data_IF_934720584922
#
_entry.id   IF_934720584922
#
_cell.length_a   1.000
_cell.length_b   1.000
_cell.length_c   1.000
_cell.angle_alpha   90.00
_cell.angle_beta   90.00
_cell.angle_gamma   90.00
#
_symmetry.space_group_name_H-M   'P 1'
#
loop_
_entity.id
_entity.type
_entity.pdbx_description
1 polymer ?
#
# COMPACT_ATOMS: atom_id res chain seq x y z
N UNK A 1 13.44 -79.06 -0.89
CA UNK A 1 12.18 -78.03 -1.39
C UNK A 1 12.45 -76.87 -0.36
N UNK A 2 12.97 -75.99 -0.22
CA UNK A 2 12.89 -75.41 0.93
C UNK A 2 12.69 -73.94 -0.20
N UNK A 3 12.61 -74.10 -1.57
CA UNK A 3 12.94 -72.68 -2.44
C UNK A 3 11.40 -72.30 -2.85
N UNK A 4 10.65 -73.38 -2.86
CA UNK A 4 9.14 -73.05 -3.12
C UNK A 4 7.85 -72.02 -2.41
N UNK A 5 8.39 -72.55 -0.75
CA UNK A 5 7.26 -71.86 0.18
C UNK A 5 8.05 -70.13 0.76
N UNK A 6 9.15 -69.75 0.16
CA UNK A 6 9.70 -68.96 0.53
C UNK A 6 9.09 -67.87 -0.88
N UNK A 7 8.98 -68.63 -2.13
CA UNK A 7 7.91 -67.78 -3.02
C UNK A 7 6.50 -67.17 -2.69
N UNK A 8 6.11 -68.32 -2.11
CA UNK A 8 4.72 -68.16 -1.82
C UNK A 8 4.13 -67.10 -0.15
N UNK A 9 5.14 -66.83 0.08
CA UNK A 9 5.26 -66.08 1.56
C UNK A 9 5.29 -64.63 1.07
N UNK A 10 6.20 -64.16 -0.19
CA UNK A 10 6.64 -62.91 -0.10
C UNK A 10 5.29 -62.09 -1.12
N UNK A 11 4.45 -63.29 -2.07
CA UNK A 11 3.30 -62.75 -2.85
C UNK A 11 2.36 -62.56 -1.00
N UNK A 12 2.18 -62.86 -0.46
CA UNK A 12 1.36 -62.90 0.55
C UNK A 12 1.40 -61.48 1.12
N UNK A 13 2.60 -60.90 1.32
CA UNK A 13 2.71 -59.32 2.09
C UNK A 13 2.44 -58.57 0.80
N UNK A 14 2.87 -58.56 -0.37
CA UNK A 14 2.58 -57.78 -1.40
C UNK A 14 0.71 -57.47 -1.47
N UNK A 15 0.52 -58.17 -1.38
CA UNK A 15 -1.46 -58.27 -1.63
C UNK A 15 -2.01 -57.56 -0.40
N UNK A 16 -1.04 -57.49 0.68
CA UNK A 16 -2.07 -56.48 2.06
C UNK A 16 -1.89 -54.91 1.30
N UNK A 17 -0.99 -54.77 0.68
CA UNK A 17 -0.83 -53.21 0.30
C UNK A 17 -2.38 -53.26 -0.89
N UNK A 18 -2.85 -53.81 -0.98
CA UNK A 18 -3.83 -53.77 -2.01
C UNK A 18 -5.27 -54.06 -1.58
N UNK A 19 -5.68 -53.75 0.12
CA UNK A 19 -7.10 -54.07 0.23
C UNK A 19 -7.30 -53.36 1.25
N UNK A 20 -6.61 -51.99 1.58
CA UNK A 20 -7.64 -51.28 2.41
C UNK A 20 -7.43 -49.84 2.32
N UNK A 21 -7.82 -49.41 1.03
CA UNK A 21 -8.01 -48.43 0.09
C UNK A 21 -9.32 -47.40 0.56
N UNK A 22 -10.46 -48.27 0.52
CA UNK A 22 -11.25 -47.79 0.63
C UNK A 22 -12.16 -47.36 1.86
N UNK A 23 -11.79 -47.79 2.80
CA UNK A 23 -12.03 -47.77 4.34
C UNK A 23 -11.73 -46.47 4.86
N UNK A 24 -10.62 -45.89 4.32
CA UNK A 24 -9.84 -44.79 4.86
C UNK A 24 -10.68 -43.65 4.13
N UNK A 25 -10.91 -44.15 3.01
CA UNK A 25 -11.81 -42.43 1.88
C UNK A 25 -13.08 -42.63 2.53
N UNK A 26 -13.53 -43.58 3.54
CA UNK A 26 -15.08 -43.58 3.52
C UNK A 26 -15.22 -42.76 5.15
N UNK A 27 -14.43 -43.43 5.60
CA UNK A 27 -14.38 -42.84 7.16
C UNK A 27 -13.61 -40.99 7.17
N UNK A 28 -12.70 -40.84 6.51
CA UNK A 28 -12.58 -39.62 6.09
C UNK A 28 -13.55 -38.31 5.26
N UNK A 29 -14.25 -38.99 4.64
CA UNK A 29 -15.52 -38.15 3.79
C UNK A 29 -16.04 -37.55 4.37
N UNK A 30 -17.40 -38.28 5.57
CA UNK A 30 -18.32 -37.44 6.09
C UNK A 30 -17.68 -36.70 7.51
N UNK A 31 -16.73 -36.76 7.93
CA UNK A 31 -15.83 -35.48 8.31
C UNK A 31 -15.15 -34.49 8.38
N UNK A 32 -14.87 -34.45 7.09
CA UNK A 32 -13.77 -33.29 6.62
C UNK A 32 -14.99 -32.47 5.88
N UNK A 33 -15.73 -32.26 4.96
CA UNK A 33 -16.64 -31.45 4.46
C UNK A 33 -17.08 -30.58 5.42
N UNK A 34 -17.71 -31.25 6.36
CA UNK A 34 -18.07 -29.65 7.42
C UNK A 34 -17.56 -29.03 8.15
N UNK A 35 -16.13 -29.54 8.08
CA UNK A 35 -15.00 -28.55 8.33
C UNK A 35 -14.65 -27.68 7.21
N UNK A 36 -14.55 -28.03 6.54
CA UNK A 36 -14.18 -27.53 4.78
C UNK A 36 -15.18 -26.61 4.83
N UNK A 37 -16.17 -26.73 4.85
CA UNK A 37 -17.61 -25.84 4.56
C UNK A 37 -17.00 -24.63 5.85
N UNK A 38 -17.07 -25.04 6.73
CA UNK A 38 -16.84 -24.02 7.88
C UNK A 38 -15.85 -23.18 8.19
N UNK A 39 -14.84 -23.88 7.64
CA UNK A 39 -13.16 -23.24 6.91
C UNK A 39 -13.48 -22.27 6.09
N UNK A 40 -14.14 -22.24 4.96
CA UNK A 40 -14.33 -21.38 3.78
C UNK A 40 -15.38 -20.36 4.01
N UNK A 41 -16.23 -20.90 5.07
CA UNK A 41 -16.58 -19.15 5.63
C UNK A 41 -15.70 -18.61 6.57
N UNK A 42 -15.08 -18.97 7.49
CA UNK A 42 -14.56 -18.34 8.07
C UNK A 42 -13.15 -17.32 7.47
N UNK A 43 -12.55 -18.61 6.23
CA UNK A 43 -11.53 -17.77 5.32
C UNK A 43 -12.43 -17.06 4.40
N UNK A 44 -13.30 -16.60 4.27
CA UNK A 44 -13.73 -15.98 3.42
C UNK A 44 -13.83 -14.68 4.45
N UNK A 45 -14.31 -14.96 5.85
CA UNK A 45 -14.42 -13.35 6.39
C UNK A 45 -13.19 -13.01 6.84
N UNK A 46 -12.09 -13.76 6.98
CA UNK A 46 -10.76 -13.41 7.19
C UNK A 46 -9.95 -12.70 6.05
N UNK A 47 -10.46 -13.10 4.55
CA UNK A 47 -10.04 -12.52 3.76
C UNK A 47 -10.42 -10.76 3.52
N UNK A 48 -11.77 -10.73 3.84
CA UNK A 48 -12.45 -9.42 4.05
C UNK A 48 -11.95 -8.52 5.07
N UNK A 49 -11.22 -9.06 6.09
CA UNK A 49 -10.98 -8.40 7.08
C UNK A 49 -10.11 -7.85 6.57
N UNK A 50 -8.79 -8.85 6.31
CA UNK A 50 -7.68 -8.57 5.87
C UNK A 50 -7.35 -7.58 4.17
N UNK A 51 -8.33 -7.58 3.61
CA UNK A 51 -8.76 -6.48 2.64
C UNK A 51 -9.06 -5.40 2.99
N UNK A 52 -9.50 -5.50 4.35
CA UNK A 52 -10.05 -3.88 5.48
C UNK A 52 -9.03 -3.46 5.84
N UNK A 53 -8.52 -4.87 6.40
CA UNK A 53 -7.02 -4.29 7.15
C UNK A 53 -6.02 -3.55 5.93
N UNK A 54 -5.83 -4.06 5.21
CA UNK A 54 -4.82 -3.58 3.65
C UNK A 54 -5.37 -2.02 3.30
N UNK A 55 -6.65 -1.54 3.48
CA UNK A 55 -7.15 -0.19 3.02
C UNK A 55 -7.14 0.43 4.70
N UNK A 56 -7.24 0.06 5.47
CA UNK A 56 -6.68 0.82 7.02
C UNK A 56 -4.79 1.29 7.12
N UNK A 57 -4.13 0.23 6.00
CA UNK A 57 -2.45 0.32 6.38
C UNK A 57 -2.00 1.18 5.13
N UNK A 58 -2.63 1.52 4.25
CA UNK A 58 -2.40 1.89 3.29
C UNK A 58 -2.85 3.76 3.22
N UNK A 59 -2.83 4.46 3.79
CA UNK A 59 -3.19 5.40 4.05
C UNK A 59 -1.88 6.88 4.41
N UNK A 60 -0.56 6.11 3.88
CA UNK A 60 0.49 7.13 3.96
C UNK A 60 1.17 6.66 2.45
N UNK A 61 0.88 6.66 1.26
CA UNK A 61 1.08 7.13 0.26
C UNK A 61 0.19 6.91 -0.70
N UNK A 62 -0.36 7.84 -1.60
CA UNK A 62 -0.66 8.38 -2.94
C UNK A 62 -2.54 7.95 -3.24
N UNK A 63 -3.37 8.66 -2.57
CA UNK A 63 -4.45 8.89 -3.19
C UNK A 63 -4.73 10.34 -3.17
N UNK A 64 -3.98 11.26 -2.45
CA UNK A 64 -4.53 12.77 -2.94
C UNK A 64 -3.58 13.15 -3.88
N UNK A 65 -2.75 12.81 -4.85
CA UNK A 65 -1.77 13.29 -5.79
C UNK A 65 -0.41 14.02 -5.08
N UNK A 66 -0.20 12.99 -4.27
CA UNK A 66 1.41 14.02 -3.72
C UNK A 66 2.94 13.43 -4.68
N UNK A 67 3.28 14.08 -5.25
CA UNK A 67 4.11 13.88 -6.09
C UNK A 67 5.62 13.42 -5.46
N UNK A 68 5.76 14.04 -4.52
CA UNK A 68 7.10 13.94 -3.72
C UNK A 68 7.65 15.55 -3.46
N UNK A 69 9.05 15.20 -2.37
CA UNK A 69 9.70 16.61 -1.77
C UNK A 69 10.88 16.76 -3.32
N UNK A 70 11.15 18.24 -3.46
CA UNK A 70 11.35 19.04 -3.99
C UNK A 70 12.61 19.92 -3.71
N UNK A 71 13.79 19.88 -3.84
CA UNK A 71 14.79 21.14 -3.76
C UNK A 71 14.11 22.85 -4.41
N UNK A 72 13.95 23.75 -3.46
CA UNK A 72 13.65 24.94 -4.03
C UNK A 72 14.48 25.76 -3.67
N UNK A 73 14.80 26.69 -4.29
CA UNK A 73 15.48 28.34 -4.31
C UNK A 73 14.74 29.76 -4.43
N UNK A 74 15.42 30.64 -4.54
CA UNK A 74 14.74 32.07 -4.95
C UNK A 74 13.99 32.20 -6.06
N UNK A 75 14.33 31.77 -7.21
CA UNK A 75 13.87 31.63 -8.50
C UNK A 75 12.54 30.22 -8.43
N UNK A 76 12.26 29.94 -7.16
CA UNK A 76 10.85 28.74 -7.13
C UNK A 76 11.13 28.35 -8.31
N UNK A 77 10.82 26.24 -8.16
CA UNK A 77 10.67 25.55 -8.68
C UNK A 77 9.29 25.72 -9.08
N UNK A 78 8.11 26.56 -8.16
CA UNK A 78 6.85 26.28 -8.44
C UNK A 78 6.66 27.90 -8.61
N UNK A 79 6.63 28.84 -9.67
CA UNK A 79 7.06 30.66 -9.61
C UNK A 79 5.55 30.91 -9.24
N UNK A 80 4.57 30.43 -9.54
CA UNK A 80 3.38 31.29 -9.34
C UNK A 80 2.17 31.46 -8.74
N UNK A 81 1.26 32.24 -8.24
CA UNK A 81 0.53 32.46 -7.18
C UNK A 81 0.74 32.07 -5.82
N UNK A 82 2.47 32.70 -5.34
CA UNK A 82 2.76 32.66 -3.72
C UNK A 82 1.81 32.77 -2.77
N UNK A 83 1.22 32.53 -1.82
CA UNK A 83 0.42 32.65 -0.87
C UNK A 83 0.94 32.49 0.33
N UNK A 84 0.77 33.43 1.81
CA UNK A 84 1.00 32.59 3.27
C UNK A 84 -0.21 32.65 3.89
N UNK A 85 -0.06 31.15 3.96
CA UNK A 85 -1.97 31.22 4.94
C UNK A 85 -1.76 31.01 6.34
N UNK A 86 -0.20 31.04 6.81
CA UNK A 86 -0.35 30.92 8.17
C UNK A 86 -0.24 29.63 8.94
N UNK A 87 -0.98 29.78 9.99
CA UNK A 87 -1.32 28.27 10.59
C UNK A 87 -2.60 27.51 10.11
N UNK A 88 -3.38 28.54 9.19
CA UNK A 88 -4.32 27.88 8.90
C UNK A 88 -4.19 27.31 7.26
N UNK A 89 -3.00 27.12 6.84
CA UNK A 89 -2.31 26.29 5.80
C UNK A 89 -2.92 24.84 5.99
N UNK A 90 -3.85 24.26 5.43
CA UNK A 90 -3.73 22.86 4.44
C UNK A 90 -3.87 22.97 3.32
N UNK A 91 -3.95 21.14 2.19
CA UNK A 91 -4.13 20.97 1.16
C UNK A 91 -4.88 21.72 -0.05
N UNK A 92 -6.32 21.69 0.93
CA UNK A 92 -7.63 22.08 0.10
C UNK A 92 -7.34 23.63 -0.13
N UNK A 93 -7.05 24.31 0.51
CA UNK A 93 -6.59 26.01 0.33
C UNK A 93 -5.90 26.22 -0.53
N UNK A 94 -4.68 25.46 -0.71
CA UNK A 94 -3.48 25.53 -1.56
C UNK A 94 -3.60 25.41 -3.15
N UNK A 95 -4.89 24.10 -3.15
CA UNK A 95 -5.53 23.98 -3.74
C UNK A 95 -6.55 24.66 -4.83
N UNK A 96 -6.84 25.49 -3.72
CA UNK A 96 -8.27 26.43 -4.43
C UNK A 96 -7.47 28.01 -4.78
N UNK A 97 -5.95 27.95 -3.81
CA UNK A 97 -5.22 28.83 -4.89
C UNK A 97 -4.77 29.15 -6.13
N UNK A 98 -4.35 27.64 -6.05
CA UNK A 98 -3.90 27.06 -7.30
C UNK A 98 -4.72 26.58 -8.87
N UNK A 99 -6.00 26.80 -8.43
CA UNK A 99 -6.52 26.18 -9.56
C UNK A 99 -6.20 27.46 -10.80
N UNK A 100 -6.47 26.36 -11.30
CA UNK A 100 -5.42 26.48 -12.85
C UNK A 100 -4.45 26.09 -13.37
N UNK A 101 -3.80 25.99 -12.32
CA UNK A 101 -1.98 25.06 -12.44
C UNK A 101 -2.33 23.54 -12.22
N UNK A 102 -0.82 22.76 -12.62
CA UNK A 102 -0.96 21.59 -12.55
C UNK A 102 -0.67 20.97 -11.37
N UNK A 103 0.15 21.70 -10.98
CA UNK A 103 1.24 21.61 -9.43
C UNK A 103 1.09 22.70 -8.28
N UNK A 104 0.60 22.18 -7.30
CA UNK A 104 0.72 22.81 -5.68
C UNK A 104 1.55 22.66 -4.89
N UNK A 105 2.91 23.85 -4.75
CA UNK A 105 3.91 22.91 -3.65
C UNK A 105 3.31 24.11 -2.32
N UNK A 106 3.72 22.92 -1.25
CA UNK A 106 3.70 23.42 0.29
C UNK A 106 5.08 23.25 1.20
N UNK A 107 5.48 24.57 1.64
CA UNK A 107 6.79 25.25 1.93
C UNK A 107 6.42 25.73 3.68
N UNK A 108 7.32 25.67 4.16
CA UNK A 108 8.11 25.68 5.15
C UNK A 108 6.55 26.31 6.45
N UNK A 109 5.57 24.96 6.19
CA UNK A 109 4.53 25.18 7.26
C UNK A 109 3.66 26.01 6.85
N UNK A 110 3.65 27.12 5.96
CA UNK A 110 2.54 28.60 6.12
C UNK A 110 2.60 28.58 4.55
N UNK A 111 3.36 27.96 3.66
CA UNK A 111 3.54 28.81 2.24
C UNK A 111 3.15 27.75 1.19
N UNK A 112 2.18 28.42 0.18
CA UNK A 112 1.94 27.58 -1.15
C UNK A 112 2.15 28.31 -2.32
N UNK A 113 3.06 27.83 -3.22
CA UNK A 113 3.38 27.72 -4.64
C UNK A 113 2.79 26.97 -5.76
N UNK A 114 2.50 28.22 -7.22
CA UNK A 114 1.57 27.11 -8.01
C UNK A 114 2.68 27.08 -8.98
N UNK A 115 2.44 26.26 -9.71
CA UNK A 115 3.32 25.77 -11.51
C UNK A 115 2.55 24.84 -12.43
N UNK A 116 3.06 24.74 -13.29
CA UNK A 116 2.69 23.80 -14.11
C UNK A 116 3.47 22.86 -14.85
N UNK A 117 4.75 22.72 -14.44
CA UNK A 117 6.17 22.03 -14.94
C UNK A 117 6.81 22.47 -13.57
N UNK A 118 7.50 20.87 -13.80
CA UNK A 118 8.52 20.82 -12.44
C UNK A 118 9.89 20.46 -13.49
N UNK A 119 10.63 21.64 -13.01
CA UNK A 119 12.01 21.39 -13.62
C UNK A 119 12.87 20.65 -12.75
N UNK A 120 13.09 19.50 -13.16
CA UNK A 120 13.89 18.06 -12.31
C UNK A 120 15.26 18.32 -11.99
N UNK A 121 15.89 19.43 -13.09
CA UNK A 121 17.45 19.37 -13.56
C UNK A 121 18.18 20.11 -12.68
N UNK A 122 17.21 21.16 -12.29
CA UNK A 122 17.77 22.32 -11.07
C UNK A 122 17.28 21.82 -9.81
N UNK A 123 15.97 21.58 -10.17
CA UNK A 123 15.04 21.29 -8.48
C UNK A 123 14.95 19.54 -8.23
N UNK A 124 16.07 19.32 -8.32
CA UNK A 124 15.87 17.35 -7.65
C UNK A 124 14.73 17.35 -6.59
N UNK A 125 14.41 16.22 -6.85
CA UNK A 125 13.54 15.68 -5.93
C UNK A 125 14.85 15.10 -4.74
N UNK A 126 14.46 15.14 -3.37
CA UNK A 126 14.42 15.15 -2.66
C UNK A 126 14.63 13.53 -1.44
N UNK A 127 14.91 13.62 -0.35
CA UNK A 127 14.29 11.77 0.52
C UNK A 127 13.16 12.68 1.23
N UNK A 128 12.27 11.79 1.37
CA UNK A 128 10.67 12.34 2.01
C UNK A 128 11.10 13.23 3.60
N UNK A 129 12.51 12.97 4.37
CA UNK A 129 12.69 13.40 5.55
C UNK A 129 12.82 14.94 4.96
N UNK A 130 13.44 15.17 4.23
CA UNK A 130 13.81 16.70 3.96
C UNK A 130 12.49 17.48 3.78
N UNK A 131 11.43 16.82 3.76
CA UNK A 131 9.98 17.41 3.85
C UNK A 131 9.60 16.88 4.87
N UNK A 132 9.65 17.54 6.37
CA UNK A 132 9.79 16.56 7.31
C UNK A 132 8.32 17.82 8.04
N UNK A 133 8.06 18.47 7.06
CA UNK A 133 7.15 19.72 8.29
C UNK A 133 6.07 19.45 8.14
N UNK A 134 5.02 19.21 9.57
CA UNK A 134 3.71 19.33 8.94
C UNK A 134 2.72 20.62 8.83
N UNK A 135 1.92 20.61 8.48
CA UNK A 135 0.95 21.24 7.86
C UNK A 135 0.32 21.49 9.39
N UNK A 136 -0.02 23.28 9.90
CA UNK A 136 -0.38 23.05 11.17
C UNK A 136 -2.37 23.18 11.13
N UNK A 137 -2.64 23.17 9.82
CA UNK A 137 -4.31 23.02 9.64
C UNK A 137 -4.50 21.64 9.11
N UNK A 138 -3.85 20.83 8.93
CA UNK A 138 -4.22 19.26 8.64
C UNK A 138 -2.42 18.42 8.82
N UNK A 139 -2.56 17.91 10.42
CA UNK A 139 -1.22 17.95 10.95
C UNK A 139 -1.11 16.08 10.30
N UNK A 140 -2.09 15.49 9.62
CA UNK A 140 -1.61 14.54 8.62
C UNK A 140 -0.90 14.92 7.64
N UNK A 141 -0.76 16.06 7.19
CA UNK A 141 -0.42 15.94 6.00
C UNK A 141 1.65 16.89 5.70
N UNK A 142 1.94 16.98 4.87
CA UNK A 142 3.39 17.90 4.26
C UNK A 142 3.31 18.77 3.80
N UNK A 143 3.80 19.76 5.07
CA UNK A 143 4.19 21.15 4.47
C UNK A 143 5.68 21.29 4.37
N UNK A 144 6.53 20.56 3.53
CA UNK A 144 7.46 20.87 2.79
C UNK A 144 8.63 21.14 3.58
N UNK A 145 9.79 22.18 3.67
CA UNK A 145 10.53 22.54 4.97
C UNK A 145 11.23 23.77 3.99
N UNK A 146 12.25 24.19 4.99
CA UNK A 146 13.06 25.51 4.54
C UNK A 146 13.51 24.96 3.03
N UNK A 147 13.13 26.11 1.90
CA UNK A 147 14.09 25.48 1.13
C UNK A 147 13.51 24.01 0.22
N UNK A 148 12.43 23.56 0.39
CA UNK A 148 12.01 22.44 0.58
C UNK A 148 10.51 22.14 0.35
N UNK A 149 9.89 21.94 -1.27
CA UNK A 149 8.51 21.98 -1.85
C UNK A 149 8.25 20.52 -1.46
N UNK A 150 7.13 20.12 -0.59
CA UNK A 150 6.06 19.16 -0.49
C UNK A 150 5.25 19.04 -1.80
N UNK A 151 5.51 18.75 -2.96
CA UNK A 151 4.69 18.92 -4.46
C UNK A 151 3.31 18.11 -4.46
N UNK A 152 2.33 18.54 -4.69
CA UNK A 152 1.08 17.92 -5.00
C UNK A 152 0.27 18.06 -6.39
N UNK A 153 -0.51 17.44 -6.85
CA UNK A 153 -1.69 17.36 -8.31
C UNK A 153 -2.41 18.93 -7.69
N UNK A 154 -2.77 19.15 -8.58
CA UNK A 154 -4.25 20.32 -8.17
C UNK A 154 -5.04 19.15 -8.75
N UNK A 155 -6.18 19.11 -8.09
CA UNK A 155 -7.01 18.12 -8.08
C UNK A 155 -7.98 19.15 -9.54
N UNK A 156 -8.38 17.96 -10.46
CA UNK A 156 -9.30 19.16 -11.31
C UNK A 156 -10.42 18.88 -10.90
#
# INVERSE_FOLDING_TARGET
>A
MRSLVVLLLTLQTVLVCSLSDDYFRKWMGWQWNDRLSKTNKILKVLKDISKKIDSIESDQGDKNGYIGCFLDDSSRQLPYNYKNLGEGINLAKCRENCKGYKYVGLQYRVQCFCGNRLEKTRYKQKPESDCNMRCPGELSRICGSAGRNSVYLVQQ
#
